data_IF_524893585395
#
_entry.id   IF_524893585395
#
_cell.length_a   1.000
_cell.length_b   1.000
_cell.length_c   1.000
_cell.angle_alpha   90.00
_cell.angle_beta   90.00
_cell.angle_gamma   90.00
#
_symmetry.space_group_name_H-M   'P 1'
#
loop_
_entity.id
_entity.type
_entity.pdbx_description
1 polymer ?
#
# COMPACT_ATOMS: atom_id res chain seq x y z
N UNK A 1 18.91 -23.00 29.52
CA UNK A 1 20.05 -22.34 28.81
C UNK A 1 20.75 -23.10 27.34
N UNK A 2 20.30 -22.79 26.20
CA UNK A 2 20.68 -23.32 25.14
C UNK A 2 20.20 -22.77 23.91
N UNK A 3 21.25 -21.87 23.22
CA UNK A 3 21.04 -21.26 22.33
C UNK A 3 20.26 -21.39 20.60
N UNK A 4 19.68 -21.37 20.20
CA UNK A 4 19.53 -21.53 18.73
C UNK A 4 20.17 -20.15 17.85
N UNK A 5 21.27 -20.89 17.32
CA UNK A 5 22.31 -19.95 16.51
C UNK A 5 21.29 -19.58 15.53
N UNK A 6 21.06 -18.85 14.66
CA UNK A 6 20.36 -18.44 13.71
C UNK A 6 21.38 -18.66 12.04
N UNK A 7 21.50 -19.81 11.09
CA UNK A 7 21.97 -20.36 10.48
C UNK A 7 22.38 -19.43 9.11
N UNK A 8 23.18 -18.52 8.61
CA UNK A 8 23.45 -18.32 7.66
C UNK A 8 23.89 -19.37 6.56
N UNK A 9 22.84 -18.33 5.58
CA UNK A 9 23.11 -19.25 4.21
C UNK A 9 23.62 -18.89 2.85
N UNK A 10 24.68 -19.24 2.18
CA UNK A 10 25.50 -19.14 1.20
C UNK A 10 25.43 -19.11 0.09
N UNK A 11 25.65 -19.34 -0.79
CA UNK A 11 24.52 -19.62 -2.22
C UNK A 11 25.78 -20.81 -2.91
N UNK A 12 24.83 -22.00 -3.38
CA UNK A 12 25.78 -23.17 -4.31
C UNK A 12 24.70 -22.94 -5.69
N UNK A 13 25.84 -22.83 -6.90
CA UNK A 13 25.27 -23.37 -8.17
C UNK A 13 24.96 -24.60 -8.13
N UNK A 14 24.22 -25.08 -9.18
CA UNK A 14 23.55 -26.65 -9.47
C UNK A 14 23.12 -26.45 -10.50
N UNK A 15 23.18 -26.67 -12.01
CA UNK A 15 22.16 -26.66 -12.86
C UNK A 15 21.49 -28.01 -13.35
N UNK A 16 20.45 -28.12 -14.13
CA UNK A 16 19.97 -29.51 -14.52
C UNK A 16 18.34 -30.01 -14.08
N UNK A 17 17.53 -29.74 -14.43
CA UNK A 17 16.35 -30.29 -13.96
C UNK A 17 14.96 -30.01 -15.09
N UNK A 18 14.58 -30.16 -16.39
CA UNK A 18 14.11 -29.88 -17.55
C UNK A 18 12.68 -30.07 -17.11
N UNK A 19 12.13 -29.53 -16.29
CA UNK A 19 10.12 -29.75 -16.22
C UNK A 19 9.78 -28.18 -16.79
N UNK A 20 8.92 -28.05 -18.11
CA UNK A 20 8.35 -26.81 -18.74
C UNK A 20 7.44 -26.14 -17.91
N UNK A 21 7.47 -25.22 -17.29
CA UNK A 21 7.14 -24.33 -16.42
C UNK A 21 6.84 -22.86 -17.18
N UNK A 22 5.19 -23.28 -17.94
CA UNK A 22 4.83 -22.07 -18.60
C UNK A 22 3.72 -21.57 -18.30
N UNK A 23 3.90 -21.27 -17.31
CA UNK A 23 2.42 -21.49 -16.04
C UNK A 23 3.00 -20.15 -15.31
N UNK A 24 3.36 -19.72 -14.95
CA UNK A 24 4.04 -18.18 -14.33
C UNK A 24 4.47 -17.24 -14.72
N UNK A 25 3.02 -16.35 -15.40
CA UNK A 25 3.05 -15.29 -16.66
C UNK A 25 3.50 -14.24 -15.20
N UNK A 26 4.10 -13.20 -15.30
CA UNK A 26 5.11 -12.06 -14.10
C UNK A 26 3.43 -11.19 -14.23
N UNK A 27 2.67 -11.89 -14.75
CA UNK A 27 0.81 -10.82 -15.03
C UNK A 27 0.06 -11.02 -13.52
N UNK A 28 -0.15 -12.37 -13.23
CA UNK A 28 -1.19 -12.62 -12.79
C UNK A 28 -1.83 -12.32 -11.41
N UNK A 29 -0.31 -12.42 -10.51
CA UNK A 29 -0.77 -11.78 -8.81
C UNK A 29 -0.22 -10.04 -9.11
N UNK A 30 0.60 -9.92 -9.87
CA UNK A 30 1.25 -8.45 -9.66
C UNK A 30 -0.31 -7.35 -10.44
N UNK A 31 -0.94 -7.84 -11.37
CA UNK A 31 -1.57 -7.51 -12.19
C UNK A 31 -3.22 -7.19 -11.36
N UNK A 32 -3.53 -8.94 -10.59
CA UNK A 32 -4.64 -8.86 -9.69
C UNK A 32 -4.59 -7.93 -8.60
N UNK A 33 -3.51 -7.49 -8.24
CA UNK A 33 -2.69 -6.51 -7.07
C UNK A 33 -2.90 -5.10 -8.41
N UNK A 34 -2.48 -5.15 -8.74
CA UNK A 34 -2.83 -3.59 -9.87
C UNK A 34 -4.13 -3.73 -10.02
N UNK A 35 -4.82 -4.33 -10.50
CA UNK A 35 -6.33 -4.09 -10.98
C UNK A 35 -7.37 -3.51 -9.23
N UNK A 36 -6.24 -4.14 -7.79
CA UNK A 36 -6.86 -2.95 -6.60
C UNK A 36 -6.26 -1.96 -7.05
N UNK A 37 -4.86 -2.05 -7.38
CA UNK A 37 -3.90 -0.98 -7.59
C UNK A 37 -4.77 0.41 -8.74
N UNK A 38 -5.52 0.08 -9.29
CA UNK A 38 -6.68 0.85 -9.77
C UNK A 38 -8.03 0.92 -9.85
N UNK A 39 -8.13 0.84 -8.11
CA UNK A 39 -8.88 1.26 -7.28
C UNK A 39 -9.96 -0.07 -7.22
N UNK A 40 -9.49 -0.57 -5.70
CA UNK A 40 -10.55 -1.32 -5.07
C UNK A 40 -12.80 -0.62 -5.73
N UNK A 41 -13.11 -0.78 -6.34
CA UNK A 41 -14.57 -0.48 -6.64
C UNK A 41 -15.01 0.93 -6.38
N UNK A 42 -14.59 2.11 -6.28
CA UNK A 42 -15.19 2.96 -6.31
C UNK A 42 -16.17 3.11 -6.47
N UNK A 43 -17.69 3.67 -6.20
CA UNK A 43 -18.60 3.83 -7.05
C UNK A 43 -18.32 3.98 -8.11
N UNK A 44 -19.17 3.33 -8.94
CA UNK A 44 -19.15 3.84 -9.95
C UNK A 44 -19.18 5.12 -10.72
N UNK A 45 -18.36 5.66 -10.68
CA UNK A 45 -17.92 6.94 -11.30
C UNK A 45 -18.72 7.25 -12.61
N UNK A 46 -19.51 7.98 -13.19
CA UNK A 46 -20.18 8.26 -14.23
C UNK A 46 -19.12 7.82 -15.40
N UNK A 47 -19.81 7.15 -16.49
CA UNK A 47 -18.95 6.64 -17.76
C UNK A 47 -17.73 7.61 -18.30
N UNK A 48 -16.55 8.22 -17.42
CA UNK A 48 -15.90 9.41 -17.89
C UNK A 48 -15.11 10.05 -17.09
N UNK A 49 -14.66 9.54 -15.69
CA UNK A 49 -14.58 9.82 -14.73
C UNK A 49 -12.95 9.15 -14.35
N UNK A 50 -12.52 8.69 -14.98
CA UNK A 50 -11.19 8.33 -15.43
C UNK A 50 -10.17 9.38 -15.61
N UNK A 51 -9.62 10.20 -15.19
CA UNK A 51 -8.26 10.92 -15.55
C UNK A 51 -8.38 12.80 -15.54
N UNK A 52 -9.46 13.33 -14.63
CA UNK A 52 -9.20 14.66 -14.51
C UNK A 52 -9.34 14.95 -13.00
N UNK A 53 -7.93 15.92 -12.68
CA UNK A 53 -8.08 16.17 -11.18
C UNK A 53 -8.73 16.97 -10.85
N UNK A 54 -9.96 17.43 -11.75
CA UNK A 54 -11.53 18.13 -11.25
C UNK A 54 -12.33 17.27 -10.84
N UNK A 55 -12.77 16.39 -11.16
CA UNK A 55 -13.77 15.76 -10.79
C UNK A 55 -12.98 15.24 -9.22
N UNK A 56 -11.95 14.40 -9.61
CA UNK A 56 -11.32 14.62 -7.86
C UNK A 56 -11.68 15.22 -7.07
N UNK A 57 -11.61 16.49 -7.32
CA UNK A 57 -11.52 17.66 -6.51
C UNK A 57 -13.04 18.17 -6.27
N UNK A 58 -14.05 17.67 -7.09
CA UNK A 58 -15.27 17.94 -6.76
C UNK A 58 -16.13 16.44 -5.82
N UNK A 59 -15.61 15.86 -6.18
CA UNK A 59 -16.02 14.32 -5.19
C UNK A 59 -15.24 14.89 -3.91
N UNK A 60 -14.34 15.17 -3.83
CA UNK A 60 -13.50 15.12 -2.39
C UNK A 60 -14.63 16.23 -1.61
N UNK A 61 -14.79 17.48 -2.62
CA UNK A 61 -15.54 18.57 -1.87
C UNK A 61 -16.88 18.34 -1.40
N UNK A 62 -17.50 17.41 -1.85
CA UNK A 62 -18.92 17.47 -1.57
C UNK A 62 -18.83 16.13 -0.27
N UNK A 63 -17.77 15.00 -0.48
CA UNK A 63 -18.20 14.46 0.69
C UNK A 63 -17.96 15.62 2.10
N UNK A 64 -17.01 15.97 2.13
CA UNK A 64 -16.61 17.58 3.21
C UNK A 64 -17.55 18.16 3.15
N UNK A 65 -18.42 18.78 2.35
CA UNK A 65 -19.34 19.48 2.70
C UNK A 65 -20.81 18.56 3.51
N UNK A 66 -20.89 17.20 2.91
CA UNK A 66 -21.92 15.81 3.59
C UNK A 66 -21.66 16.12 5.06
N UNK A 67 -20.38 15.94 5.49
CA UNK A 67 -19.87 15.56 6.78
C UNK A 67 -20.26 17.05 7.67
N UNK A 68 -19.63 17.65 7.02
CA UNK A 68 -19.76 19.15 7.84
C UNK A 68 -21.39 19.39 8.37
N UNK A 69 -22.29 19.37 7.26
CA UNK A 69 -23.79 19.19 7.80
C UNK A 69 -24.15 18.18 8.97
N UNK A 70 -23.49 17.27 8.90
CA UNK A 70 -24.00 16.06 9.76
C UNK A 70 -22.86 16.62 11.39
N UNK A 71 -21.67 17.30 11.50
CA UNK A 71 -20.81 17.74 12.38
C UNK A 71 -21.16 19.12 13.14
N UNK A 72 -20.97 19.96 12.64
CA UNK A 72 -21.73 21.34 12.70
C UNK A 72 -22.21 22.47 12.31
N UNK A 73 -22.93 22.78 12.65
CA UNK A 73 -24.13 23.51 12.10
C UNK A 73 -23.39 25.21 11.11
N UNK A 74 -23.74 24.71 10.17
CA UNK A 74 -23.27 26.28 9.05
C UNK A 74 -22.11 26.77 9.31
N UNK A 75 -20.72 25.95 9.17
CA UNK A 75 -19.43 27.20 9.31
C UNK A 75 -18.39 26.63 8.14
N UNK A 76 -17.31 27.21 7.73
CA UNK A 76 -16.19 26.74 7.00
C UNK A 76 -15.42 25.88 7.52
N UNK A 77 -15.71 24.56 7.36
CA UNK A 77 -14.91 23.37 7.95
C UNK A 77 -13.61 23.26 7.79
N UNK A 78 -12.47 23.52 9.14
CA UNK A 78 -11.31 23.50 8.97
C UNK A 78 -10.97 21.82 8.59
N UNK A 79 -11.04 21.03 7.58
CA UNK A 79 -10.12 19.67 7.42
C UNK A 79 -9.72 19.13 7.82
N UNK A 80 -8.51 19.68 8.38
CA UNK A 80 -7.26 20.07 9.41
C UNK A 80 -8.02 19.13 10.86
N UNK A 81 -8.71 19.99 11.06
CA UNK A 81 -9.03 19.73 12.56
C UNK A 81 -10.62 18.75 12.02
N UNK A 82 -11.36 18.80 11.45
CA UNK A 82 -12.44 17.89 11.41
C UNK A 82 -11.74 16.15 11.04
N UNK A 83 -10.50 16.10 10.46
CA UNK A 83 -10.08 14.80 10.59
C UNK A 83 -9.21 14.22 11.69
N UNK A 84 -8.71 15.02 12.39
CA UNK A 84 -8.21 15.06 13.64
C UNK A 84 -9.47 14.85 14.87
N UNK A 85 -10.31 15.27 14.77
CA UNK A 85 -11.37 14.85 15.06
C UNK A 85 -12.44 13.54 15.15
N UNK A 86 -12.23 13.38 13.73
CA UNK A 86 -12.84 12.03 12.99
C UNK A 86 -12.07 10.56 13.73
N UNK A 87 -10.77 10.56 13.72
CA UNK A 87 -10.03 10.26 14.50
C UNK A 87 -10.07 9.52 15.52
N UNK A 88 -10.72 10.68 16.61
CA UNK A 88 -10.15 10.71 17.83
C UNK A 88 -11.67 10.18 18.69
N UNK A 89 -12.48 10.33 17.95
CA UNK A 89 -14.06 9.76 17.88
C UNK A 89 -13.58 8.55 17.93
N UNK A 90 -13.38 8.32 16.76
CA UNK A 90 -13.63 6.35 16.21
C UNK A 90 -12.44 5.88 17.36
N UNK A 91 -11.40 6.32 17.98
CA UNK A 91 -10.23 5.89 19.27
C UNK A 91 -11.57 5.86 20.53
N UNK A 92 -12.14 7.29 20.32
CA UNK A 92 -13.13 6.96 21.79
C UNK A 92 -14.63 6.01 21.98
N UNK A 93 -14.45 5.71 20.33
CA UNK A 93 -15.75 4.28 20.60
C UNK A 93 -15.22 3.36 20.68
N UNK A 94 -13.55 3.03 20.72
CA UNK A 94 -12.96 1.80 21.56
C UNK A 94 -12.14 0.96 19.78
N UNK A 95 -12.38 2.22 18.81
CA UNK A 95 -11.19 1.59 17.88
C UNK A 95 -9.81 0.83 18.73
N UNK A 96 -8.88 0.04 18.16
CA UNK A 96 -7.97 -0.57 18.42
C UNK A 96 -7.05 -0.08 17.36
N UNK A 97 -6.41 1.50 18.02
CA UNK A 97 -5.45 1.91 16.99
C UNK A 97 -3.90 1.88 18.04
N UNK A 98 -2.75 0.87 17.02
CA UNK A 98 -1.53 0.71 17.72
C UNK A 98 -1.49 1.71 18.15
N UNK A 99 -0.86 3.08 17.50
CA UNK A 99 -0.53 4.15 17.60
C UNK A 99 -1.40 5.64 18.14
N UNK A 100 -2.54 4.95 18.66
CA UNK A 100 -3.35 6.11 19.20
C UNK A 100 -4.24 7.00 17.51
N UNK A 101 -4.88 7.71 18.09
CA UNK A 101 -5.47 8.72 17.20
C UNK A 101 -4.83 9.60 16.56
N UNK A 102 -3.80 9.84 16.62
CA UNK A 102 -2.59 10.94 15.83
C UNK A 102 -2.63 10.95 14.19
N UNK A 103 -2.83 11.88 13.78
CA UNK A 103 -2.79 12.04 12.49
C UNK A 103 -1.52 12.59 12.06
N UNK A 104 -0.47 12.37 11.43
CA UNK A 104 0.88 12.17 11.07
C UNK A 104 0.55 13.04 9.60
N UNK A 105 1.59 14.49 9.48
CA UNK A 105 1.50 15.48 8.81
C UNK A 105 3.23 15.36 8.48
N UNK A 106 3.86 15.22 6.91
CA UNK A 106 4.70 15.37 7.07
C UNK A 106 5.25 16.40 5.58
N UNK A 107 6.03 17.66 5.79
CA UNK A 107 6.03 18.62 4.82
C UNK A 107 7.72 18.05 3.79
N UNK A 108 7.62 18.10 2.68
CA UNK A 108 8.17 18.08 1.86
C UNK A 108 9.09 19.62 2.00
N UNK A 109 10.63 19.28 2.37
CA UNK A 109 11.52 20.06 2.48
C UNK A 109 11.24 20.96 1.28
N UNK A 110 10.79 22.77 0.78
CA UNK A 110 10.87 23.15 -0.09
C UNK A 110 10.89 24.53 0.12
N UNK A 111 11.63 25.68 -0.57
CA UNK A 111 11.59 26.75 -0.24
C UNK A 111 11.18 27.77 -1.53
N UNK A 112 10.43 26.88 -2.05
CA UNK A 112 9.57 27.09 -3.15
C UNK A 112 8.18 26.44 -3.26
N UNK A 113 6.91 26.83 -4.27
CA UNK A 113 6.11 26.37 -4.70
C UNK A 113 6.49 25.74 -5.84
N UNK A 114 5.92 24.24 -6.20
CA UNK A 114 4.66 24.11 -5.32
C UNK A 114 5.04 22.89 -4.30
N UNK A 115 4.47 23.69 -2.97
CA UNK A 115 4.64 22.69 -1.84
C UNK A 115 3.79 21.33 -1.92
N UNK A 116 4.36 20.18 -1.42
CA UNK A 116 3.65 19.14 -0.95
C UNK A 116 3.96 18.60 0.88
N UNK A 117 2.33 18.19 0.95
CA UNK A 117 2.42 17.97 2.41
C UNK A 117 1.70 16.22 1.82
N UNK A 118 2.36 14.85 2.62
CA UNK A 118 1.39 13.83 3.12
C UNK A 118 1.46 13.75 4.35
N UNK A 119 0.08 13.10 4.27
CA UNK A 119 -0.87 12.85 5.89
C UNK A 119 -0.56 11.31 5.93
N UNK A 120 -0.14 10.65 7.72
CA UNK A 120 -0.57 9.41 7.80
C UNK A 120 -1.79 9.20 8.93
N UNK A 121 -2.58 8.23 8.09
CA UNK A 121 -3.61 7.94 8.94
C UNK A 121 -3.36 7.07 9.64
N UNK A 122 -4.05 6.75 11.22
CA UNK A 122 -3.90 5.73 12.08
C UNK A 122 -4.24 4.48 11.51
N UNK A 123 -3.46 3.24 11.51
CA UNK A 123 -3.25 2.17 10.66
C UNK A 123 -2.00 2.27 9.50
N UNK A 124 -1.74 3.41 9.42
CA UNK A 124 0.09 3.95 8.13
C UNK A 124 -0.67 4.11 7.29
N UNK A 125 -2.59 4.34 6.54
CA UNK A 125 -2.54 4.61 5.12
C UNK A 125 -2.09 5.86 5.02
N UNK A 126 -1.78 6.27 3.59
CA UNK A 126 -1.49 7.72 3.63
C UNK A 126 -1.80 7.93 2.19
N UNK A 127 -1.82 9.74 2.62
CA UNK A 127 -2.34 10.38 1.30
C UNK A 127 -1.67 11.81 1.12
N UNK A 128 -1.50 12.16 -0.26
CA UNK A 128 -0.71 13.44 -0.09
C UNK A 128 -1.43 14.61 -1.07
N UNK A 129 -0.79 16.01 -0.96
CA UNK A 129 -1.26 16.72 -1.73
C UNK A 129 -1.61 16.41 -3.17
N UNK A 130 -2.34 16.65 -3.40
CA UNK A 130 -2.94 16.12 -5.21
C UNK A 130 -2.93 17.34 -6.46
N UNK A 131 -2.88 18.31 -5.92
CA UNK A 131 -2.86 19.92 -6.73
C UNK A 131 -1.73 20.63 -6.37
N UNK A 132 -1.53 21.55 -7.35
CA UNK A 132 -0.81 22.79 -6.83
C UNK A 132 -1.36 23.60 -5.75
N UNK A 133 -0.15 23.52 -4.81
CA UNK A 133 -0.37 24.32 -3.52
C UNK A 133 0.58 25.38 -3.21
N UNK A 134 0.66 26.71 -3.50
CA UNK A 134 1.58 28.00 -3.46
C UNK A 134 1.76 28.12 -2.44
N UNK A 135 1.31 27.31 -1.49
CA UNK A 135 1.19 27.72 0.33
C UNK A 135 1.37 26.49 0.96
N UNK A 136 2.03 26.21 2.23
CA UNK A 136 2.54 24.89 2.76
C UNK A 136 0.90 24.78 3.84
N UNK A 137 0.00 25.85 3.84
CA UNK A 137 -1.00 25.68 4.75
C UNK A 137 -2.10 25.02 3.49
N UNK A 138 -1.59 25.78 2.61
CA UNK A 138 -2.79 24.40 1.38
C UNK A 138 -2.28 23.41 0.80
N UNK A 139 -1.14 23.10 1.14
CA UNK A 139 -0.91 21.63 0.98
C UNK A 139 -1.36 20.61 1.76
N UNK A 140 -1.05 21.39 3.10
CA UNK A 140 -1.54 20.55 4.34
C UNK A 140 -3.09 20.61 4.40
N UNK A 141 -3.93 21.15 3.98
CA UNK A 141 -5.04 21.19 3.55
C UNK A 141 -5.72 20.42 2.72
N UNK A 142 -5.27 20.39 1.35
CA UNK A 142 -5.28 19.65 0.51
C UNK A 142 -4.66 18.19 0.95
N UNK A 143 -4.23 17.75 1.67
CA UNK A 143 -3.71 16.46 1.90
C UNK A 143 -4.37 15.36 2.86
N UNK A 144 -5.43 16.55 3.86
CA UNK A 144 -6.32 16.32 4.58
C UNK A 144 -7.86 16.21 3.91
N UNK A 145 -7.71 16.91 2.77
CA UNK A 145 -9.05 16.45 2.22
C UNK A 145 -9.24 15.33 1.49
N UNK A 146 -8.34 14.95 1.26
CA UNK A 146 -8.40 13.33 0.50
C UNK A 146 -8.40 12.24 1.72
N UNK A 147 -7.48 12.88 2.67
CA UNK A 147 -7.62 11.70 4.10
C UNK A 147 -9.09 11.59 4.79
N UNK A 148 -9.35 12.65 4.49
CA UNK A 148 -10.42 12.79 4.99
C UNK A 148 -12.19 12.14 4.81
N UNK A 149 -12.16 12.50 3.25
CA UNK A 149 -12.88 11.86 2.63
C UNK A 149 -12.52 10.18 2.63
N UNK A 150 -11.26 9.41 2.72
CA UNK A 150 -11.30 8.14 2.79
C UNK A 150 -11.01 7.63 4.00
N UNK A 151 -11.48 8.89 4.81
CA UNK A 151 -11.66 8.07 6.28
C UNK A 151 -12.85 7.53 6.91
N UNK A 152 -13.45 8.56 5.99
CA UNK A 152 -14.91 9.14 6.42
C UNK A 152 -15.84 7.49 5.34
N UNK A 153 -15.23 7.77 4.37
CA UNK A 153 -15.80 6.90 3.21
C UNK A 153 -15.77 5.41 3.52
N UNK A 154 -14.54 4.86 4.66
CA UNK A 154 -14.14 3.53 4.55
C UNK A 154 -15.04 2.94 5.57
N UNK A 155 -15.42 4.36 6.90
CA UNK A 155 -16.52 3.65 8.20
C UNK A 155 -17.97 2.90 7.20
N UNK A 156 -18.26 3.41 6.09
CA UNK A 156 -19.68 2.74 5.78
C UNK A 156 -19.85 1.68 5.41
N UNK A 157 -21.29 1.41 6.06
CA UNK A 157 -21.14 -0.84 6.10
C UNK A 157 -20.68 -0.81 4.72
N UNK A 158 -21.43 -0.25 3.57
CA UNK A 158 -21.12 -1.04 2.29
C UNK A 158 -19.33 -1.51 1.64
N UNK A 159 -18.70 -0.68 2.91
CA UNK A 159 -17.32 -0.52 2.13
C UNK A 159 -16.81 -1.56 2.87
N UNK A 160 -17.17 -2.53 4.52
CA UNK A 160 -16.95 -3.88 4.43
C UNK A 160 -16.99 -4.63 3.43
N UNK A 161 -15.62 -5.88 3.30
CA UNK A 161 -15.68 -7.10 2.92
C UNK A 161 -16.46 -7.68 2.75
N UNK A 162 -17.15 -7.94 2.00
CA UNK A 162 -18.93 -8.95 2.20
C UNK A 162 -18.74 -9.85 1.07
N UNK A 163 -19.52 -11.11 1.66
CA UNK A 163 -19.35 -12.21 0.53
C UNK A 163 -19.99 -11.94 -0.86
N UNK A 164 -20.66 -11.05 -1.45
CA UNK A 164 -20.98 -10.33 -2.31
C UNK A 164 -19.45 -9.72 -3.35
N UNK A 165 -18.96 -8.48 -2.24
CA UNK A 165 -17.63 -7.98 -2.65
C UNK A 165 -16.52 -9.27 -3.54
N UNK A 166 -16.06 -10.24 -2.54
CA UNK A 166 -15.53 -11.63 -2.95
C UNK A 166 -15.72 -11.88 -4.22
N UNK A 167 -17.02 -12.24 -4.40
CA UNK A 167 -17.37 -12.70 -5.42
C UNK A 167 -17.06 -11.80 -7.15
N UNK A 168 -17.52 -10.37 -6.84
CA UNK A 168 -17.19 -9.98 -7.62
C UNK A 168 -16.08 -9.39 -7.97
N UNK A 169 -14.64 -9.31 -6.63
CA UNK A 169 -13.49 -8.92 -7.11
C UNK A 169 -12.71 -10.01 -7.73
N UNK A 170 -13.32 -11.14 -7.20
CA UNK A 170 -12.34 -12.38 -7.68
C UNK A 170 -13.20 -13.00 -9.35
N UNK A 171 -14.42 -12.53 -10.07
CA UNK A 171 -14.91 -12.66 -10.88
C UNK A 171 -14.06 -11.03 -12.17
N UNK A 172 -13.95 -9.71 -11.25
CA UNK A 172 -12.79 -9.43 -12.30
C UNK A 172 -11.65 -9.55 -12.42
N UNK A 173 -10.79 -9.99 -11.09
CA UNK A 173 -9.76 -10.45 -11.43
C UNK A 173 -9.44 -11.61 -12.21
N UNK A 174 -10.02 -13.12 -12.46
CA UNK A 174 -10.40 -13.55 -13.50
C UNK A 174 -10.24 -13.31 -14.84
N UNK A 175 -11.64 -12.25 -14.99
CA UNK A 175 -11.80 -11.53 -16.26
C UNK A 175 -10.50 -10.81 -16.87
N UNK A 176 -9.50 -10.06 -15.59
CA UNK A 176 -8.42 -9.66 -16.23
C UNK A 176 -7.51 -10.57 -16.56
N UNK A 177 -7.35 -11.89 -16.42
CA UNK A 177 -6.70 -12.62 -16.36
C UNK A 177 -6.23 -13.52 -17.36
N UNK A 178 -7.98 -13.50 -18.07
CA UNK A 178 -8.19 -14.71 -19.13
C UNK A 178 -8.49 -16.41 -18.33
N UNK A 179 -8.47 -16.26 -16.77
CA UNK A 179 -8.65 -16.84 -16.15
C UNK A 179 -9.85 -18.19 -15.55
N UNK A 180 -9.99 -19.51 -15.64
CA UNK A 180 -11.06 -20.37 -15.46
C UNK A 180 -11.48 -20.23 -13.89
N UNK A 181 -13.14 -20.65 -13.86
CA UNK A 181 -13.28 -20.58 -12.22
C UNK A 181 -12.89 -21.26 -11.40
N UNK A 182 -12.04 -22.71 -12.20
CA UNK A 182 -11.16 -24.24 -11.28
C UNK A 182 -9.97 -23.05 -10.66
N UNK A 183 -9.78 -21.98 -11.61
CA UNK A 183 -8.64 -21.21 -10.62
C UNK A 183 -8.55 -20.84 -9.58
N UNK A 184 -9.69 -20.16 -9.28
CA UNK A 184 -10.33 -19.21 -8.39
C UNK A 184 -10.91 -20.02 -7.14
N UNK A 185 -11.15 -21.58 -7.60
CA UNK A 185 -11.25 -22.36 -6.34
C UNK A 185 -10.21 -23.00 -6.13
N UNK A 186 -8.69 -23.01 -6.52
CA UNK A 186 -7.54 -23.66 -6.14
C UNK A 186 -6.95 -22.72 -5.46
N UNK A 187 -6.38 -22.78 -3.92
CA UNK A 187 -5.51 -21.69 -3.52
C UNK A 187 -4.33 -21.88 -3.43
N UNK A 188 -3.46 -22.71 -4.71
CA UNK A 188 -2.68 -22.87 -5.27
C UNK A 188 -2.57 -21.96 -6.20
N UNK A 189 -3.35 -21.29 -7.02
CA UNK A 189 -3.65 -20.22 -8.09
C UNK A 189 -3.33 -19.11 -7.13
N UNK A 190 -3.01 -17.72 -8.31
CA UNK A 190 -2.58 -16.62 -7.49
C UNK A 190 -4.14 -15.90 -7.33
N UNK A 191 -5.46 -16.06 -8.32
CA UNK A 191 -6.45 -16.15 -7.99
C UNK A 191 -7.39 -16.67 -6.89
N UNK A 192 -7.07 -17.83 -6.05
CA UNK A 192 -7.41 -18.39 -5.25
C UNK A 192 -6.49 -18.00 -4.04
N UNK A 193 -5.55 -17.98 -4.07
CA UNK A 193 -4.58 -17.14 -2.97
C UNK A 193 -5.45 -15.43 -2.66
N UNK A 194 -5.96 -15.18 -3.31
CA UNK A 194 -6.64 -13.98 -3.58
C UNK A 194 -8.34 -13.82 -2.95
N UNK A 195 -8.26 -14.20 -2.99
CA UNK A 195 -10.23 -15.20 -2.58
C UNK A 195 -9.94 -15.58 -1.40
N UNK A 196 -8.80 -16.58 -0.92
CA UNK A 196 -8.76 -17.02 0.53
C UNK A 196 -8.03 -15.29 1.31
N UNK A 197 -7.40 -14.51 0.69
CA UNK A 197 -7.18 -13.38 1.48
C UNK A 197 -8.51 -12.45 1.91
N UNK A 198 -9.63 -12.27 0.89
CA UNK A 198 -10.46 -11.71 1.23
C UNK A 198 -11.30 -12.40 2.10
N UNK A 199 -11.68 -13.82 1.88
CA UNK A 199 -12.36 -14.60 2.90
C UNK A 199 -12.27 -14.25 4.13
N UNK A 200 -10.74 -14.41 4.37
CA UNK A 200 -10.28 -14.22 5.87
C UNK A 200 -10.13 -13.11 6.28
N UNK A 201 -10.59 -11.90 5.55
CA UNK A 201 -10.88 -10.23 6.31
C UNK A 201 -12.34 -9.82 5.92
N UNK A 202 -13.42 -10.92 5.89
CA UNK A 202 -14.66 -10.68 5.53
C UNK A 202 -14.74 -10.02 6.74
N UNK A 203 -15.47 -8.68 6.64
CA UNK A 203 -16.33 -7.67 7.68
C UNK A 203 -15.53 -6.10 8.11
N UNK A 204 -13.93 -6.91 7.73
CA UNK A 204 -13.26 -5.68 7.87
C UNK A 204 -13.25 -4.79 6.73
N UNK A 205 -13.00 -3.27 7.44
CA UNK A 205 -12.81 -2.11 6.24
C UNK A 205 -11.62 -2.45 5.35
N UNK A 206 -11.96 -1.93 3.83
CA UNK A 206 -10.81 -2.32 2.84
C UNK A 206 -9.62 -1.46 2.87
N UNK A 207 -9.63 -0.47 4.64
CA UNK A 207 -8.30 0.21 4.86
C UNK A 207 -7.42 -0.92 5.65
N UNK A 208 -8.02 -1.61 6.21
CA UNK A 208 -7.74 -2.13 7.05
C UNK A 208 -7.15 -3.38 6.32
N UNK A 209 -7.62 -3.81 5.14
CA UNK A 209 -7.02 -5.18 4.45
C UNK A 209 -5.95 -4.07 3.21
N UNK A 210 -5.77 -3.34 3.37
CA UNK A 210 -5.23 -2.50 2.56
C UNK A 210 -3.48 -2.77 3.24
N UNK A 211 -3.86 -2.84 4.42
CA UNK A 211 -2.13 -2.97 5.64
C UNK A 211 -1.77 -4.30 5.08
N UNK A 212 -2.46 -5.44 4.91
CA UNK A 212 -2.03 -6.94 4.15
C UNK A 212 -1.54 -6.63 3.15
N UNK A 213 -2.74 -5.97 2.27
CA UNK A 213 -2.17 -6.08 0.34
C UNK A 213 -0.57 -5.56 0.31
N UNK A 214 -0.66 -4.13 1.35
CA UNK A 214 0.98 -3.77 1.06
C UNK A 214 2.14 -4.52 1.52
N UNK A 215 2.02 -5.51 2.58
CA UNK A 215 3.13 -5.91 3.00
C UNK A 215 3.25 -7.48 1.89
N UNK A 216 2.62 -7.40 1.32
CA UNK A 216 2.14 -8.78 -0.41
C UNK A 216 2.70 -8.10 -1.44
N UNK A 217 2.74 -6.20 -1.62
CA UNK A 217 3.18 -6.06 -2.80
C UNK A 217 4.86 -5.42 -2.32
N UNK A 218 5.12 -5.07 -1.34
CA UNK A 218 6.74 -5.05 -0.77
C UNK A 218 7.06 -7.09 -1.02
N UNK A 219 6.95 -7.58 -0.27
CA UNK A 219 7.43 -8.74 -0.81
C UNK A 219 7.44 -9.35 -1.88
N UNK A 220 6.20 -9.00 -3.27
CA UNK A 220 6.72 -9.16 -4.18
C UNK A 220 7.26 -8.07 -5.31
N UNK A 221 7.54 -7.02 -4.48
CA UNK A 221 8.69 -5.98 -5.05
C UNK A 221 9.62 -6.46 -4.91
N UNK A 222 10.24 -6.75 -3.81
CA UNK A 222 12.04 -7.27 -3.52
C UNK A 222 12.01 -8.21 -3.33
N UNK A 223 10.82 -9.31 -4.30
CA UNK A 223 11.09 -10.63 -4.60
C UNK A 223 10.93 -11.32 -3.57
N UNK A 224 11.31 -11.19 -2.05
CA UNK A 224 10.93 -12.23 -1.15
C UNK A 224 9.58 -13.70 -1.68
N UNK A 225 8.88 -13.20 -2.34
CA UNK A 225 7.55 -14.08 -2.82
C UNK A 225 8.13 -15.34 -3.66
N UNK A 226 9.03 -14.57 -4.29
CA UNK A 226 9.63 -15.35 -5.27
C UNK A 226 11.11 -16.76 -4.99
N UNK A 227 11.84 -15.68 -3.74
CA UNK A 227 12.83 -16.70 -2.67
C UNK A 227 11.81 -17.71 -2.14
N UNK A 228 10.73 -17.02 -1.61
CA UNK A 228 9.88 -18.25 -0.98
C UNK A 228 9.27 -19.62 -1.90
N UNK A 229 8.45 -19.07 -2.94
CA UNK A 229 8.58 -20.22 -3.80
C UNK A 229 9.65 -21.09 -4.66
N UNK A 230 10.84 -20.72 -5.14
CA UNK A 230 12.22 -21.51 -5.19
C UNK A 230 12.36 -22.29 -3.97
N UNK A 231 11.90 -22.26 -2.76
CA UNK A 231 12.47 -22.94 -1.17
C UNK A 231 11.03 -23.83 -1.02
N UNK A 232 9.88 -23.80 -2.10
CA UNK A 232 9.09 -24.62 -1.64
C UNK A 232 7.99 -24.32 -0.57
N UNK A 233 8.26 -23.00 -0.29
CA UNK A 233 7.14 -22.56 0.73
C UNK A 233 5.41 -22.73 -0.04
N UNK A 234 4.78 -23.18 0.27
CA UNK A 234 3.50 -23.22 0.64
C UNK A 234 2.71 -21.87 0.32
N UNK A 235 1.65 -21.67 -0.70
CA UNK A 235 0.93 -19.96 -0.41
C UNK A 235 0.25 -19.63 1.11
N UNK A 236 -0.51 -20.97 1.66
CA UNK A 236 -0.85 -20.93 2.77
C UNK A 236 0.10 -20.69 3.66
N UNK A 237 1.23 -21.18 3.86
CA UNK A 237 2.02 -20.70 5.06
C UNK A 237 2.35 -19.51 4.86
N UNK A 238 2.75 -19.20 3.82
CA UNK A 238 2.97 -17.39 3.27
C UNK A 238 2.14 -16.73 4.05
N UNK A 239 0.65 -17.31 3.63
CA UNK A 239 -0.72 -16.31 4.10
C UNK A 239 -0.42 -16.05 5.44
N UNK A 240 -0.31 -17.56 6.02
CA UNK A 240 -0.37 -17.51 7.43
C UNK A 240 0.16 -16.47 8.31
N UNK A 241 1.86 -16.53 7.97
CA UNK A 241 2.73 -16.09 8.14
C UNK A 241 3.23 -14.72 8.22
N UNK A 242 1.92 -13.84 7.10
CA UNK A 242 1.86 -12.39 6.84
C UNK A 242 0.99 -12.12 7.35
N UNK A 243 -0.43 -12.73 7.14
CA UNK A 243 -1.74 -12.49 7.70
C UNK A 243 -1.71 -11.40 8.78
N UNK A 244 -0.86 -11.75 9.92
CA UNK A 244 -1.53 -10.89 11.05
C UNK A 244 -0.08 -10.17 11.75
N UNK A 245 0.75 -10.30 10.63
CA UNK A 245 2.22 -8.97 10.86
C UNK A 245 1.76 -7.86 10.33
N UNK A 246 2.10 -6.86 10.78
CA UNK A 246 2.52 -5.67 10.18
C UNK A 246 3.49 -5.61 9.71
N UNK A 247 3.50 -4.27 8.74
CA UNK A 247 4.74 -3.47 8.09
C UNK A 247 6.52 -3.30 9.22
N UNK A 248 6.76 -4.45 10.02
CA UNK A 248 7.54 -3.47 11.15
C UNK A 248 9.03 -3.62 10.92
N UNK A 249 10.37 -3.16 11.71
CA UNK A 249 11.16 -2.54 11.80
C UNK A 249 12.38 -4.04 10.73
N UNK A 250 11.89 -5.10 11.69
CA UNK A 250 12.69 -5.89 10.78
C UNK A 250 12.71 -6.23 9.49
N UNK A 251 10.68 -6.32 8.57
CA UNK A 251 10.38 -6.65 7.35
C UNK A 251 11.31 -5.20 6.79
N UNK A 252 11.50 -4.69 7.12
CA UNK A 252 11.58 -3.00 6.36
C UNK A 252 13.03 -3.13 6.28
N UNK A 253 14.41 -3.58 7.60
CA UNK A 253 15.63 -4.08 7.46
C UNK A 253 16.06 -4.93 6.47
N UNK A 254 15.28 -6.42 6.55
CA UNK A 254 15.68 -7.11 5.83
C UNK A 254 15.56 -7.11 4.11
N UNK A 255 14.63 -5.97 3.99
CA UNK A 255 13.74 -5.80 2.74
C UNK A 255 15.54 -4.46 1.91
N UNK A 256 15.66 -3.50 2.83
CA UNK A 256 17.11 -2.82 2.53
C UNK A 256 18.30 -3.90 2.30
N UNK A 257 18.71 -4.47 2.87
CA UNK A 257 19.69 -5.63 2.85
C UNK A 257 19.53 -6.41 1.67
N UNK A 258 18.33 -6.79 1.09
CA UNK A 258 18.25 -7.25 -0.06
C UNK A 258 18.95 -6.22 -1.15
N UNK A 259 18.22 -5.11 -1.23
CA UNK A 259 18.48 -3.75 -1.98
C UNK A 259 20.42 -3.83 -2.01
N UNK A 260 20.72 -3.86 -1.09
CA UNK A 260 22.28 -3.80 -0.28
C UNK A 260 23.19 -4.59 -1.36
N UNK A 261 22.37 -5.70 -1.35
CA UNK A 261 23.04 -6.77 -1.92
C UNK A 261 22.79 -7.23 -3.39
N UNK A 262 21.78 -6.37 -4.24
CA UNK A 262 21.61 -6.34 -5.46
C UNK A 262 22.25 -4.93 -5.99
N UNK A 263 22.80 -3.98 -4.97
CA UNK A 263 23.48 -2.82 -5.73
C UNK A 263 24.96 -3.58 -5.94
N UNK A 264 25.28 -3.89 -4.69
CA UNK A 264 26.85 -4.74 -5.54
C UNK A 264 26.77 -5.96 -6.20
N UNK A 265 25.66 -6.39 -6.53
CA UNK A 265 25.86 -7.30 -7.73
C UNK A 265 26.09 -6.25 -8.85
N UNK A 266 24.63 -5.74 -9.04
CA UNK A 266 24.13 -4.81 -10.28
C UNK A 266 24.58 -3.27 -9.93
N UNK A 267 25.49 -2.50 -9.93
CA UNK A 267 25.63 -1.12 -9.58
C UNK A 267 24.61 -0.31 -10.27
N UNK A 268 23.94 1.03 -9.57
CA UNK A 268 23.25 1.90 -9.56
C UNK A 268 21.70 1.52 -9.59
N UNK A 269 21.55 -0.30 -9.44
CA UNK A 269 20.44 -0.80 -9.14
C UNK A 269 19.24 0.00 -8.08
N UNK A 270 20.30 0.36 -7.18
CA UNK A 270 19.46 1.08 -5.66
C UNK A 270 19.29 2.96 -6.74
N UNK A 271 19.67 2.91 -6.84
CA UNK A 271 19.51 4.26 -7.62
C UNK A 271 18.35 4.18 -8.57
N UNK A 272 18.37 3.62 -9.77
CA UNK A 272 17.37 3.83 -10.93
C UNK A 272 15.83 2.76 -9.99
N UNK A 273 15.91 2.01 -9.20
CA UNK A 273 14.64 2.01 -8.26
C UNK A 273 14.54 2.85 -7.72
N UNK A 274 15.23 3.92 -6.64
CA UNK A 274 14.58 4.89 -5.90
C UNK A 274 13.82 6.05 -7.19
N UNK A 275 14.64 6.13 -8.12
CA UNK A 275 13.93 7.38 -9.13
C UNK A 275 13.18 6.90 -9.51
N UNK A 276 12.50 5.74 -10.29
CA UNK A 276 11.24 5.21 -10.38
C UNK A 276 10.22 5.06 -9.39
N UNK A 277 10.27 4.78 -8.27
CA UNK A 277 9.38 5.15 -7.14
C UNK A 277 8.85 6.59 -6.82
N UNK A 278 10.15 7.28 -7.13
CA UNK A 278 9.94 8.77 -6.86
C UNK A 278 8.82 9.09 -8.00
N UNK A 279 9.22 8.85 -9.17
CA UNK A 279 7.81 9.30 -10.08
C UNK A 279 6.80 8.08 -9.33
N UNK A 280 6.36 7.32 -9.60
CA UNK A 280 5.11 6.54 -8.63
C UNK A 280 4.35 6.98 -8.25
N UNK A 281 5.82 7.67 -7.13
CA UNK A 281 4.72 8.12 -5.83
C UNK A 281 4.21 9.50 -5.87
N UNK A 282 4.78 10.22 -6.99
CA UNK A 282 4.33 11.66 -7.13
C UNK A 282 2.55 11.38 -8.69
N UNK A 283 3.13 10.49 -9.12
CA UNK A 283 1.78 9.88 -10.32
C UNK A 283 0.93 9.60 -9.28
N UNK A 284 0.67 8.40 -8.27
CA UNK A 284 -0.20 7.94 -7.50
C UNK A 284 -0.46 9.44 -6.41
N UNK A 285 0.08 10.53 -6.46
CA UNK A 285 0.09 11.74 -5.45
C UNK A 285 -0.82 12.13 -6.43
N UNK A 286 -0.73 12.35 -7.60
CA UNK A 286 -1.59 13.51 -8.22
C UNK A 286 -3.12 13.01 -8.37
N UNK A 287 -2.56 11.41 -8.65
CA UNK A 287 -4.19 10.75 -8.97
C UNK A 287 -4.83 10.68 -8.03
N UNK A 288 -4.46 11.37 -6.72
CA UNK A 288 -5.46 10.96 -5.40
C UNK A 288 -5.39 9.95 -4.32
N UNK A 289 -4.71 8.85 -4.81
CA UNK A 289 -4.26 7.29 -4.51
C UNK A 289 -3.96 7.49 -3.23
N UNK A 290 -4.14 5.94 -2.48
CA UNK A 290 -3.19 5.73 -1.53
C UNK A 290 -1.98 5.30 -1.60
N UNK A 291 -0.85 5.78 -1.06
CA UNK A 291 0.33 6.15 -1.47
C UNK A 291 1.27 5.31 0.20
N UNK A 292 0.87 4.58 0.90
CA UNK A 292 1.37 3.90 1.45
C UNK A 292 2.79 2.94 1.15
N UNK A 293 2.10 2.27 0.49
CA UNK A 293 3.13 1.43 -0.71
C UNK A 293 4.34 2.04 -1.17
N UNK A 294 3.91 3.05 -2.12
CA UNK A 294 4.86 3.85 -2.56
C UNK A 294 6.05 4.51 -1.79
N UNK A 295 5.70 5.14 -0.32
CA UNK A 295 6.49 5.64 0.76
C UNK A 295 6.99 4.45 1.41
N UNK A 296 6.64 3.19 1.52
CA UNK A 296 6.90 2.09 2.22
C UNK A 296 8.08 1.90 1.25
N UNK A 297 7.96 1.70 -0.22
CA UNK A 297 8.91 1.23 -1.23
C UNK A 297 10.43 2.57 -0.55
N UNK A 298 10.37 3.46 -1.08
CA UNK A 298 11.11 4.84 -0.93
C UNK A 298 11.81 4.69 0.59
N UNK A 299 11.17 4.38 1.69
CA UNK A 299 11.95 4.59 2.97
C UNK A 299 12.65 3.30 2.93
N UNK A 300 12.20 1.92 2.68
CA UNK A 300 13.17 0.77 2.46
C UNK A 300 14.42 1.56 1.42
N UNK A 301 14.22 1.95 -0.25
CA UNK A 301 15.39 2.13 -0.72
C UNK A 301 16.32 2.95 -0.11
N UNK A 302 15.69 4.03 0.89
CA UNK A 302 16.95 5.28 1.24
C UNK A 302 17.23 4.69 2.89
N UNK A 303 16.48 3.34 3.39
CA UNK A 303 17.27 2.67 4.60
C UNK A 303 18.98 2.07 3.83
N UNK A 304 18.35 1.28 2.49
CA UNK A 304 19.60 0.51 1.57
C UNK A 304 20.52 1.22 1.24
N UNK A 305 19.90 2.97 0.80
CA UNK A 305 21.26 3.88 0.64
C UNK A 305 22.23 4.30 1.90
N UNK A 306 21.19 4.33 2.83
CA UNK A 306 22.26 5.08 4.22
C UNK A 306 22.88 3.77 4.31
N UNK A 307 22.35 2.72 4.87
CA UNK A 307 23.64 1.19 4.97
C UNK A 307 24.84 1.33 4.13
N UNK A 308 24.82 1.47 2.64
CA UNK A 308 25.57 1.45 1.88
C UNK A 308 26.96 3.06 1.98
N UNK A 309 26.12 3.94 2.54
CA UNK A 309 26.87 5.26 2.89
C UNK A 309 27.90 5.16 4.01
N UNK A 310 27.42 4.24 5.33
CA UNK A 310 27.90 3.93 6.59
C UNK A 310 29.34 2.66 6.30
N UNK A 311 28.95 1.74 4.92
CA UNK A 311 29.64 0.45 4.90
C UNK A 311 30.97 2.01 4.16
N UNK A 312 30.63 2.53 3.44
CA UNK A 312 32.02 3.66 2.93
C UNK A 312 32.90 4.12 3.84
N UNK A 313 32.42 4.95 4.80
CA UNK A 313 32.91 5.46 5.53
C UNK A 313 33.61 4.52 6.93
N UNK A 314 33.32 3.21 6.73
CA UNK A 314 34.12 2.15 7.64
C UNK A 314 35.36 1.79 7.06
N UNK A 315 35.25 1.89 6.07
CA UNK A 315 36.36 1.21 4.93
C UNK A 315 37.27 2.47 4.25
N UNK A 316 37.14 3.35 4.93
CA UNK A 316 38.40 4.72 4.73
C UNK A 316 39.19 4.74 6.26
#
# INVERSE_FOLDING_TARGET
METMRAQRLQPGVGASGRGTLRALRPGVTGAATATLLAGAPGLPLPPGAAGSPAVLREAVEAVVRSFAKHTQGYGRVNVVEALQEFWQMKQSRGADLKNGALVVYEMVPSNSPPYVCYVTLPGGSCFGSFQFCPTKAEARRSAAKIALMNSVFNEHPSRRITDEFIEKSVSEALASFNGNREEADNPNTGIGAFRFMLESNKGKSMLEFQELMTVFQLLHWNGSLKAMRERQCSRQEVLAHYSHRALDDDIRHQMALDWVSREQSVPGALSRELASTERELDEARLAGKELRFHKEKKDILLLAAGQLGNMHSSNC
#
